data_IF_365556869652
#
_entry.id   IF_365556869652
#
_cell.length_a   1.000
_cell.length_b   1.000
_cell.length_c   1.000
_cell.angle_alpha   90.00
_cell.angle_beta   90.00
_cell.angle_gamma   90.00
#
_symmetry.space_group_name_H-M   'P 1'
#
loop_
_entity.id
_entity.type
_entity.pdbx_description
1 polymer ?
#
# COMPACT_ATOMS: atom_id res chain seq x y z
N UNK A 1 -18.04 3.19 -20.04
CA UNK A 1 -16.74 2.11 -19.76
C UNK A 1 -16.31 3.34 -18.38
N UNK A 2 -15.08 2.17 -18.12
CA UNK A 2 -14.18 2.39 -17.02
C UNK A 2 -12.78 2.53 -16.72
N UNK A 3 -12.38 3.77 -16.51
CA UNK A 3 -11.00 4.23 -16.70
C UNK A 3 -10.14 4.02 -15.90
N UNK A 4 -9.33 3.23 -16.10
CA UNK A 4 -8.21 3.09 -15.20
C UNK A 4 -6.87 3.67 -15.08
N UNK A 5 -6.14 4.63 -14.10
CA UNK A 5 -5.06 5.17 -14.07
C UNK A 5 -4.35 4.13 -12.99
N UNK A 6 -2.99 4.68 -13.31
CA UNK A 6 -1.59 4.42 -12.63
C UNK A 6 -1.32 5.70 -12.24
N UNK A 7 -1.32 6.08 -11.16
CA UNK A 7 -0.97 7.18 -10.31
C UNK A 7 0.40 6.66 -9.05
N UNK A 8 1.66 6.56 -9.25
CA UNK A 8 2.11 5.82 -8.08
C UNK A 8 2.53 6.92 -7.00
N UNK A 9 2.39 7.98 -7.43
CA UNK A 9 2.79 9.15 -6.62
C UNK A 9 1.80 9.54 -5.72
N UNK A 10 0.80 9.08 -5.83
CA UNK A 10 -0.50 9.04 -4.77
C UNK A 10 -0.06 9.91 -3.07
N UNK A 11 0.16 8.95 -2.66
CA UNK A 11 1.09 9.33 -1.35
C UNK A 11 1.42 10.78 -0.95
N UNK A 12 2.47 10.91 -2.74
CA UNK A 12 3.13 11.95 -2.12
C UNK A 12 2.39 13.18 -2.40
N UNK A 13 1.26 13.10 -3.70
CA UNK A 13 -0.08 13.74 -3.83
C UNK A 13 -0.72 14.23 -2.35
N UNK A 14 -0.82 13.24 -1.85
CA UNK A 14 -1.32 13.50 -0.47
C UNK A 14 -0.89 13.98 0.89
N UNK A 15 0.24 13.77 0.98
CA UNK A 15 1.41 14.69 1.66
C UNK A 15 0.98 16.48 1.67
N UNK A 16 1.77 16.56 0.04
CA UNK A 16 1.76 18.04 -0.45
C UNK A 16 0.40 18.57 -0.53
N UNK A 17 -0.90 17.90 -0.89
CA UNK A 17 -2.06 18.61 -0.56
C UNK A 17 -2.80 19.50 -1.53
N UNK A 18 -1.84 19.78 -2.83
CA UNK A 18 -2.14 20.93 -3.72
C UNK A 18 -2.65 20.56 -4.78
N UNK A 19 -3.70 21.03 -5.75
CA UNK A 19 -3.91 20.88 -7.18
C UNK A 19 -3.12 20.92 -8.22
N UNK A 20 -1.80 21.32 -7.75
CA UNK A 20 -0.82 21.21 -9.20
C UNK A 20 0.32 20.72 -8.51
N UNK A 21 0.18 19.79 -7.71
CA UNK A 21 1.48 18.86 -7.43
C UNK A 21 2.10 18.52 -8.67
N UNK A 22 3.48 18.68 -8.87
CA UNK A 22 4.43 18.06 -9.16
C UNK A 22 5.22 17.10 -8.99
N UNK A 23 4.82 15.67 -8.86
CA UNK A 23 5.61 14.74 -8.53
C UNK A 23 7.38 14.81 -8.76
N UNK A 24 8.00 13.99 -8.04
CA UNK A 24 9.76 13.69 -8.33
C UNK A 24 9.48 13.48 -9.63
N UNK A 25 10.84 13.55 -10.46
CA UNK A 25 11.35 12.83 -11.81
C UNK A 25 10.65 11.33 -11.32
N UNK A 26 11.49 10.68 -10.51
CA UNK A 26 11.69 9.01 -10.89
C UNK A 26 9.86 8.24 -10.50
N UNK A 27 9.47 9.68 -9.82
CA UNK A 27 7.84 9.14 -9.79
C UNK A 27 7.13 9.18 -10.85
N UNK A 28 7.59 10.22 -11.89
CA UNK A 28 6.77 10.55 -12.99
C UNK A 28 7.13 9.65 -13.68
N UNK A 29 8.81 8.80 -13.97
CA UNK A 29 8.86 8.10 -14.63
C UNK A 29 8.54 6.85 -14.77
N UNK A 30 8.23 6.26 -13.20
CA UNK A 30 7.54 5.17 -12.66
C UNK A 30 6.18 5.71 -13.48
N UNK A 31 5.35 6.15 -13.15
CA UNK A 31 3.99 6.60 -14.08
C UNK A 31 3.90 6.25 -15.52
N UNK A 32 5.12 6.59 -16.00
CA UNK A 32 4.92 6.32 -17.71
C UNK A 32 6.07 5.19 -18.11
N UNK A 33 6.65 4.83 -17.23
CA UNK A 33 6.91 3.17 -18.06
C UNK A 33 5.85 1.89 -17.49
N UNK A 34 5.32 2.43 -16.46
CA UNK A 34 4.36 1.13 -16.11
C UNK A 34 3.10 1.54 -15.77
N UNK A 35 2.14 2.52 -16.72
CA UNK A 35 1.21 3.20 -17.05
C UNK A 35 0.58 2.28 -17.09
N UNK A 36 0.64 0.97 -17.93
CA UNK A 36 -0.01 -0.08 -18.38
C UNK A 36 -0.77 -0.86 -17.06
N UNK A 37 0.08 -0.90 -16.08
CA UNK A 37 -0.37 -2.11 -14.88
C UNK A 37 -2.12 -2.31 -14.87
N UNK A 38 -2.70 -1.36 -15.14
CA UNK A 38 -4.05 -1.82 -14.83
C UNK A 38 -4.60 -2.66 -15.59
N UNK A 39 -3.84 -2.85 -16.74
CA UNK A 39 -4.81 -3.33 -17.68
C UNK A 39 -4.75 -5.17 -16.76
N UNK A 40 -3.51 -5.08 -15.93
CA UNK A 40 -3.62 -7.08 -15.22
C UNK A 40 -4.59 -6.96 -14.67
N UNK A 41 -5.94 -6.15 -14.24
CA UNK A 41 -6.61 -6.67 -13.34
C UNK A 41 -8.74 -5.99 -13.91
N UNK A 42 -8.19 -4.92 -14.92
CA UNK A 42 -9.08 -4.50 -15.54
C UNK A 42 -10.17 -5.67 -16.56
N UNK A 43 -11.12 -4.76 -16.33
CA UNK A 43 -12.19 -5.80 -17.49
C UNK A 43 -12.42 -5.97 -18.37
N UNK A 44 -12.70 -6.42 -19.60
CA UNK A 44 -13.02 -6.77 -20.69
C UNK A 44 -13.65 -5.10 -21.07
N UNK A 45 -13.38 -4.60 -21.93
CA UNK A 45 -14.01 -3.10 -22.49
C UNK A 45 -13.43 -2.31 -21.70
N UNK A 46 -12.67 -2.24 -20.25
CA UNK A 46 -11.98 -0.97 -19.56
C UNK A 46 -11.33 -0.87 -20.57
N UNK A 47 -10.90 1.19 -20.28
CA UNK A 47 -9.76 2.23 -20.18
C UNK A 47 -8.54 1.79 -19.23
N UNK A 48 -7.28 1.88 -20.18
CA UNK A 48 -5.93 2.05 -19.18
C UNK A 48 -5.46 3.26 -19.77
N UNK A 49 -5.66 4.46 -19.33
CA UNK A 49 -4.90 5.55 -19.63
C UNK A 49 -3.00 5.63 -19.40
N UNK A 50 -2.47 6.02 -20.64
CA UNK A 50 -1.04 6.00 -20.88
C UNK A 50 -0.40 7.00 -21.00
N UNK A 51 0.54 7.83 -20.84
CA UNK A 51 1.45 8.76 -21.02
C UNK A 51 1.84 9.03 -22.38
N UNK A 52 2.31 7.20 -22.55
CA UNK A 52 2.92 6.57 -24.24
C UNK A 52 2.29 5.27 -24.63
N UNK A 53 1.68 5.41 -25.39
CA UNK A 53 0.74 4.16 -25.97
C UNK A 53 1.54 3.42 -26.94
N UNK A 54 3.15 3.31 -27.62
CA UNK A 54 3.68 2.77 -27.90
C UNK A 54 4.59 1.87 -27.18
N UNK A 55 5.34 2.85 -25.98
CA UNK A 55 6.28 2.22 -25.28
C UNK A 55 4.89 1.30 -23.97
N UNK A 56 3.67 1.95 -23.70
CA UNK A 56 3.22 0.99 -22.68
C UNK A 56 2.13 -0.72 -23.73
N UNK A 57 2.20 -0.55 -25.33
CA UNK A 57 1.67 -1.65 -25.49
C UNK A 57 2.92 -2.54 -25.99
N UNK A 58 4.22 -1.96 -26.24
CA UNK A 58 5.05 -2.71 -26.16
C UNK A 58 5.72 -3.52 -24.95
N UNK A 59 5.49 -3.14 -23.77
CA UNK A 59 5.11 -3.48 -22.48
C UNK A 59 3.75 -4.91 -22.08
N UNK A 60 3.20 -4.48 -22.60
CA UNK A 60 2.11 -5.22 -22.45
C UNK A 60 1.98 -6.51 -23.34
N UNK A 61 2.68 -6.38 -24.36
CA UNK A 61 2.64 -7.36 -25.36
C UNK A 61 3.27 -8.97 -24.80
N UNK A 62 4.01 -8.76 -23.05
CA UNK A 62 4.74 -9.45 -22.75
C UNK A 62 3.77 -9.73 -21.75
N UNK A 63 2.74 -9.70 -21.53
CA UNK A 63 0.90 -9.75 -20.98
C UNK A 63 0.07 -10.11 -21.18
N UNK A 64 0.47 -10.33 -22.56
CA UNK A 64 -1.21 -10.80 -23.35
C UNK A 64 -1.87 -11.62 -22.81
N UNK A 65 -1.09 -12.65 -22.60
CA UNK A 65 -2.20 -13.66 -22.21
C UNK A 65 -2.34 -14.39 -20.45
N UNK A 66 -1.89 -12.87 -19.75
CA UNK A 66 -2.91 -12.94 -18.50
C UNK A 66 -3.48 -11.48 -18.18
N UNK A 67 -3.98 -10.98 -19.85
CA UNK A 67 -4.70 -9.73 -19.12
C UNK A 67 -6.36 -9.88 -20.05
N UNK A 68 -7.22 -9.32 -19.68
CA UNK A 68 -8.46 -9.17 -20.19
C UNK A 68 -8.56 -8.18 -21.34
N UNK A 69 -9.92 -8.05 -22.36
CA UNK A 69 -9.22 -7.22 -23.66
C UNK A 69 -9.80 -5.63 -23.04
N UNK A 70 -8.70 -5.51 -22.81
CA UNK A 70 -8.80 -3.45 -22.14
C UNK A 70 -7.97 -3.11 -23.77
N UNK A 71 -8.34 -1.16 -23.64
CA UNK A 71 -7.71 -0.55 -24.15
C UNK A 71 -6.87 0.44 -23.62
N UNK A 72 -5.64 0.67 -24.29
CA UNK A 72 -5.08 1.47 -23.99
C UNK A 72 -4.95 2.62 -24.65
N UNK A 73 -5.49 3.98 -24.14
CA UNK A 73 -5.72 5.50 -24.47
C UNK A 73 -4.62 6.56 -23.81
N UNK A 74 -4.17 7.35 -24.77
CA UNK A 74 -3.53 8.46 -24.66
C UNK A 74 -4.81 9.52 -24.15
N UNK A 75 -4.01 10.84 -23.10
CA UNK A 75 -4.82 12.25 -23.53
C UNK A 75 -5.31 12.23 -24.15
N UNK A 76 -4.72 12.40 -26.02
CA UNK A 76 -5.85 12.74 -27.39
C UNK A 76 -6.52 11.82 -27.54
N UNK A 77 -6.45 10.62 -27.68
CA UNK A 77 -7.70 9.33 -27.92
C UNK A 77 -8.69 9.64 -26.66
N UNK A 78 -8.53 10.01 -25.06
CA UNK A 78 -9.25 10.00 -24.29
C UNK A 78 -10.62 11.43 -24.61
N UNK A 79 -9.82 12.38 -25.20
CA UNK A 79 -10.70 13.76 -25.75
C UNK A 79 -11.93 13.06 -26.60
N UNK A 80 -11.99 11.88 -27.29
CA UNK A 80 -12.68 11.65 -28.38
C UNK A 80 -13.71 10.94 -27.71
N UNK A 81 -13.68 9.98 -26.59
CA UNK A 81 -14.06 9.09 -26.20
C UNK A 81 -14.45 9.58 -24.65
N UNK A 82 -14.34 10.50 -24.02
CA UNK A 82 -14.83 10.89 -22.39
C UNK A 82 -16.07 10.91 -21.94
N UNK A 83 -16.78 11.23 -23.32
CA UNK A 83 -18.56 10.67 -22.60
C UNK A 83 -18.83 9.72 -22.77
N UNK A 84 -18.07 8.65 -23.02
CA UNK A 84 -18.65 7.25 -22.83
C UNK A 84 -18.04 6.69 -21.92
N UNK A 85 -17.36 7.77 -20.64
CA UNK A 85 -16.38 7.01 -19.30
C UNK A 85 -17.71 7.43 -18.39
N UNK A 86 -17.95 6.47 -17.52
CA UNK A 86 -18.79 5.88 -16.62
C UNK A 86 -18.33 6.20 -15.27
N UNK A 87 -17.35 5.73 -15.17
CA UNK A 87 -16.82 5.81 -13.48
C UNK A 87 -14.92 5.74 -13.67
N UNK A 88 -14.35 6.46 -12.90
CA UNK A 88 -12.86 6.57 -12.99
C UNK A 88 -12.07 5.55 -12.31
N UNK A 89 -11.07 4.64 -11.44
CA UNK A 89 -10.39 3.91 -10.85
C UNK A 89 -9.34 4.00 -10.57
N UNK A 90 -8.41 4.99 -10.41
CA UNK A 90 -7.40 5.38 -10.50
C UNK A 90 -6.87 4.31 -9.18
N UNK A 91 -5.05 4.42 -9.15
CA UNK A 91 -4.43 3.70 -8.40
C UNK A 91 -4.97 4.52 -6.69
N UNK A 92 -4.48 5.59 -6.74
CA UNK A 92 -5.45 6.45 -5.78
C UNK A 92 -5.66 7.66 -5.82
N UNK A 93 -7.11 8.18 -5.92
CA UNK A 93 -7.43 9.58 -5.34
C UNK A 93 -6.65 10.43 -4.73
N UNK A 94 -6.78 11.57 -5.51
CA UNK A 94 -6.34 13.08 -4.70
C UNK A 94 -6.54 14.15 -5.58
N UNK A 95 -6.52 15.05 -4.90
CA UNK A 95 -6.82 16.76 -5.43
C UNK A 95 -5.64 16.70 -6.90
N UNK A 96 -4.40 16.71 -7.15
CA UNK A 96 -4.16 16.72 -8.21
C UNK A 96 -4.52 15.92 -9.52
N UNK A 97 -4.44 14.61 -8.72
CA UNK A 97 -5.04 13.44 -10.11
C UNK A 97 -7.07 14.07 -10.46
N UNK A 98 -7.66 14.64 -9.75
CA UNK A 98 -8.95 15.65 -9.49
C UNK A 98 -8.47 16.39 -10.38
N UNK A 99 -7.73 17.61 -10.79
CA UNK A 99 -7.46 18.67 -11.43
C UNK A 99 -6.78 18.52 -12.88
N UNK A 100 -5.71 17.46 -12.89
CA UNK A 100 -5.52 16.83 -14.14
C UNK A 100 -6.72 16.18 -14.97
N UNK A 101 -7.78 15.31 -14.82
CA UNK A 101 -8.40 14.53 -15.20
C UNK A 101 -9.96 15.96 -16.03
N UNK A 102 -9.96 16.78 -14.45
CA UNK A 102 -10.85 17.91 -14.78
C UNK A 102 -10.29 18.87 -16.17
N UNK A 103 -9.15 18.93 -16.01
CA UNK A 103 -8.07 19.99 -17.33
C UNK A 103 -8.56 18.89 -18.69
N UNK A 104 -8.01 17.82 -18.50
CA UNK A 104 -8.39 16.93 -19.67
C UNK A 104 -10.28 17.01 -20.04
N UNK A 105 -10.76 17.52 -19.56
CA UNK A 105 -12.23 18.07 -19.36
C UNK A 105 -13.20 16.43 -19.28
N UNK A 106 -12.75 16.00 -18.69
CA UNK A 106 -13.98 14.95 -18.09
C UNK A 106 -14.75 15.36 -17.52
N UNK A 107 -15.99 14.77 -17.38
CA UNK A 107 -16.87 14.96 -16.48
C UNK A 107 -17.02 15.28 -15.07
N UNK A 108 -17.38 16.27 -14.34
CA UNK A 108 -17.05 16.80 -12.59
C UNK A 108 -18.11 15.52 -12.28
N UNK A 109 -19.21 15.18 -12.85
CA UNK A 109 -20.04 14.08 -12.66
C UNK A 109 -19.15 12.74 -11.95
N UNK A 110 -18.47 12.44 -12.45
CA UNK A 110 -17.76 11.22 -11.92
C UNK A 110 -16.16 11.12 -11.41
N UNK A 111 -15.98 12.52 -10.98
CA UNK A 111 -14.81 12.84 -10.11
C UNK A 111 -15.77 12.70 -8.98
N UNK A 112 -14.37 12.65 -7.54
CA UNK A 112 -14.70 12.35 -5.95
C UNK A 112 -15.13 13.92 -5.42
N UNK A 113 -15.80 14.29 -4.64
CA UNK A 113 -16.39 14.78 -3.87
C UNK A 113 -15.12 15.60 -3.20
N UNK A 114 -15.05 16.98 -2.74
CA UNK A 114 -14.64 17.97 -1.65
C UNK A 114 -13.91 16.91 -0.42
N UNK A 115 -15.57 16.94 -0.10
CA UNK A 115 -16.00 15.85 1.25
C UNK A 115 -14.75 14.19 1.41
N UNK A 116 -15.20 13.71 0.06
CA UNK A 116 -14.30 12.84 -0.02
C UNK A 116 -13.12 12.33 0.00
N UNK A 117 -12.52 13.44 -1.02
CA UNK A 117 -11.05 13.67 -0.87
C UNK A 117 -10.44 14.11 0.19
N UNK A 118 -10.98 15.00 0.85
CA UNK A 118 -10.53 15.29 2.33
C UNK A 118 -10.40 14.30 3.40
N UNK A 119 -11.66 13.49 3.28
CA UNK A 119 -11.76 12.19 4.02
C UNK A 119 -11.00 11.03 3.82
N UNK A 120 -10.95 11.12 2.49
CA UNK A 120 -9.49 10.13 2.02
C UNK A 120 -8.46 10.19 2.89
N UNK A 121 -8.31 11.45 2.13
CA UNK A 121 -6.81 12.32 2.88
C UNK A 121 -6.50 12.16 4.64
N UNK A 122 -7.66 12.21 5.42
CA UNK A 122 -7.73 12.12 6.94
C UNK A 122 -7.25 10.39 6.87
N UNK A 123 -7.83 9.76 5.97
CA UNK A 123 -7.70 7.99 6.57
C UNK A 123 -6.23 7.99 5.98
N UNK A 124 -5.83 8.25 5.18
CA UNK A 124 -4.50 7.82 4.15
C UNK A 124 -3.33 8.46 5.00
N UNK A 125 -3.74 9.01 6.30
CA UNK A 125 -3.12 9.56 7.32
C UNK A 125 -2.51 8.69 7.99
N UNK A 126 -1.38 7.91 8.67
CA UNK A 126 -1.26 7.01 9.37
C UNK A 126 -1.50 6.97 11.24
N UNK A 127 -2.35 8.40 11.32
CA UNK A 127 -2.85 8.31 12.54
C UNK A 127 -4.09 7.58 12.53
N UNK A 128 -4.69 7.52 11.27
CA UNK A 128 -6.38 7.10 11.05
C UNK A 128 -5.93 5.28 11.50
N UNK A 129 -4.94 4.89 11.81
CA UNK A 129 -4.61 3.04 12.28
C UNK A 129 -4.30 3.31 13.63
N UNK A 130 -4.50 4.29 14.12
CA UNK A 130 -3.84 4.23 15.64
C UNK A 130 -5.09 3.33 16.44
N UNK A 131 -6.30 4.06 16.06
CA UNK A 131 -7.51 3.16 16.74
C UNK A 131 -7.94 2.03 16.78
N UNK A 132 -7.79 1.71 15.10
CA UNK A 132 -8.03 0.49 14.89
C UNK A 132 -7.13 -0.44 15.21
N UNK A 133 -5.59 -0.24 15.32
CA UNK A 133 -4.74 -1.18 15.67
C UNK A 133 -5.00 -1.26 17.45
N UNK A 134 -6.04 -0.53 18.08
CA UNK A 134 -6.12 -0.36 19.64
C UNK A 134 -7.19 -1.07 19.40
N UNK A 135 -7.98 -1.17 18.84
CA UNK A 135 -9.32 -1.98 18.55
C UNK A 135 -9.00 -3.59 18.28
N UNK A 136 -8.07 -3.79 17.30
CA UNK A 136 -7.13 -5.37 17.18
C UNK A 136 -6.63 -5.65 18.19
N UNK A 137 -5.60 -4.81 19.16
CA UNK A 137 -4.80 -5.49 19.88
C UNK A 137 -5.82 -5.70 21.09
N UNK A 138 -7.22 -5.41 21.23
CA UNK A 138 -7.51 -5.55 22.70
C UNK A 138 -8.57 -6.35 22.29
N UNK A 139 -9.50 -6.51 21.36
CA UNK A 139 -10.45 -7.37 20.84
C UNK A 139 -10.02 -8.69 20.14
N UNK A 140 -8.49 -9.03 19.93
CA UNK A 140 -8.20 -10.48 19.40
C UNK A 140 -7.89 -10.96 20.97
N UNK A 141 -8.53 -12.58 20.81
CA UNK A 141 -8.46 -13.80 21.77
C UNK A 141 -7.19 -14.23 21.76
N UNK A 142 -6.06 -13.75 21.27
CA UNK A 142 -4.24 -13.85 20.96
C UNK A 142 -3.55 -13.60 22.03
N UNK A 143 -2.44 -14.26 22.64
CA UNK A 143 -1.51 -13.95 23.44
C UNK A 143 -0.56 -13.24 22.69
N UNK A 144 0.03 -13.34 21.50
CA UNK A 144 0.83 -12.75 20.13
C UNK A 144 0.98 -11.97 19.70
N UNK A 145 -0.24 -11.33 20.15
CA UNK A 145 -0.45 -9.79 19.24
C UNK A 145 0.27 -9.15 19.53
N UNK A 146 1.33 -8.17 18.86
CA UNK A 146 2.10 -7.01 19.12
C UNK A 146 1.27 -5.67 18.57
N UNK A 147 2.35 -4.10 18.78
CA UNK A 147 1.94 -3.33 17.77
C UNK A 147 1.10 -1.95 18.80
N UNK A 148 2.17 -1.13 18.92
CA UNK A 148 2.12 0.08 19.63
C UNK A 148 2.70 1.29 18.50
N UNK A 149 1.47 2.16 18.81
CA UNK A 149 2.03 3.36 17.86
C UNK A 149 0.92 4.27 18.69
N UNK A 150 2.01 6.11 18.61
CA UNK A 150 1.49 6.92 18.50
C UNK A 150 1.53 7.99 18.08
N UNK A 151 0.61 8.95 17.45
CA UNK A 151 0.84 10.23 16.72
C UNK A 151 1.30 10.81 17.96
N UNK A 152 2.21 11.92 17.24
CA UNK A 152 2.73 12.92 18.16
C UNK A 152 2.83 14.43 17.43
N UNK A 153 2.14 15.15 17.91
CA UNK A 153 2.85 16.79 17.20
C UNK A 153 3.44 17.66 18.05
N UNK A 154 3.91 17.28 19.19
CA UNK A 154 5.39 17.97 19.94
C UNK A 154 6.59 17.18 20.03
N UNK A 155 7.92 17.27 19.00
CA UNK A 155 9.15 17.49 19.00
C UNK A 155 9.00 16.73 20.79
N UNK A 156 8.97 17.44 21.30
CA UNK A 156 9.13 17.10 23.18
C UNK A 156 8.90 15.77 23.66
N UNK A 157 7.93 15.05 22.63
CA UNK A 157 7.27 13.77 23.09
C UNK A 157 7.98 12.72 22.58
N UNK A 158 9.29 12.72 21.46
CA UNK A 158 10.14 12.07 21.39
C UNK A 158 10.78 11.46 22.48
N UNK A 159 11.52 11.78 22.89
CA UNK A 159 12.57 11.78 24.16
C UNK A 159 12.13 11.41 25.22
N UNK A 160 10.66 10.96 25.38
CA UNK A 160 9.93 10.31 26.62
C UNK A 160 9.76 9.34 25.88
N UNK A 161 9.18 8.54 24.80
CA UNK A 161 8.81 7.41 24.29
C UNK A 161 9.90 6.71 23.98
N UNK A 162 10.98 7.39 22.86
CA UNK A 162 12.66 6.71 23.08
C UNK A 162 13.13 6.10 24.33
N UNK A 163 12.98 6.96 25.66
CA UNK A 163 13.44 6.21 26.71
C UNK A 163 12.85 4.87 27.19
N UNK A 164 11.89 5.09 27.07
CA UNK A 164 10.86 3.47 27.03
C UNK A 164 11.36 2.46 26.52
N UNK A 165 11.54 2.92 25.29
CA UNK A 165 10.90 1.68 24.02
C UNK A 165 12.65 1.73 23.06
N UNK A 166 13.33 2.12 23.96
CA UNK A 166 14.73 1.71 23.61
C UNK A 166 15.10 2.37 22.25
N UNK A 167 14.55 1.77 21.58
CA UNK A 167 14.64 1.93 20.43
C UNK A 167 13.60 1.90 19.41
N UNK A 168 12.98 3.18 18.26
CA UNK A 168 11.94 3.59 17.48
C UNK A 168 12.46 4.02 16.43
N UNK A 169 11.14 3.84 15.77
CA UNK A 169 10.92 4.31 14.66
C UNK A 169 10.04 4.97 14.60
N UNK A 170 10.34 6.55 13.47
CA UNK A 170 9.75 7.61 13.54
C UNK A 170 8.93 7.75 12.20
N UNK A 171 7.56 7.66 11.93
CA UNK A 171 7.12 7.37 9.99
C UNK A 171 6.52 8.95 9.71
N UNK A 172 6.37 9.33 8.70
CA UNK A 172 5.59 10.31 8.13
C UNK A 172 4.12 10.16 8.24
N UNK A 173 3.24 11.43 8.85
CA UNK A 173 1.79 11.11 8.16
C UNK A 173 1.35 10.23 7.01
N UNK A 174 1.83 10.65 5.77
CA UNK A 174 1.91 10.56 4.68
C UNK A 174 3.17 10.53 4.07
N UNK A 175 3.36 9.20 3.38
CA UNK A 175 4.87 8.49 2.91
C UNK A 175 4.49 7.84 1.30
N UNK A 176 5.09 7.22 0.66
CA UNK A 176 5.27 6.50 -0.34
C UNK A 176 7.09 5.54 0.11
N UNK A 177 6.38 4.49 -0.09
CA UNK A 177 7.73 3.25 -0.72
C UNK A 177 8.98 3.70 0.49
N UNK A 178 8.60 3.66 1.72
CA UNK A 178 9.76 3.35 2.75
C UNK A 178 10.27 4.61 2.88
N UNK A 179 10.07 5.66 2.12
CA UNK A 179 11.00 7.50 2.09
C UNK A 179 10.67 8.02 3.50
N UNK A 180 9.38 7.71 3.92
CA UNK A 180 9.27 8.49 5.08
C UNK A 180 9.35 8.20 6.55
N UNK A 181 10.42 7.32 6.88
CA UNK A 181 11.11 6.46 7.43
C UNK A 181 12.47 7.03 8.09
N UNK A 182 12.53 6.91 9.30
CA UNK A 182 13.43 7.14 10.84
C UNK A 182 13.75 6.21 11.56
N UNK A 183 15.11 5.77 11.51
CA UNK A 183 15.25 5.22 13.22
C UNK A 183 15.84 5.97 14.16
N UNK A 184 15.38 5.99 15.29
CA UNK A 184 16.03 6.70 16.22
C UNK A 184 16.12 5.88 17.38
N UNK A 185 17.06 6.29 18.36
CA UNK A 185 17.54 5.16 19.42
C UNK A 185 17.85 6.56 20.76
N UNK A 186 18.25 5.93 21.79
CA UNK A 186 18.54 6.92 22.88
C UNK A 186 19.33 8.01 22.59
N UNK A 187 20.27 7.71 21.53
CA UNK A 187 21.43 8.64 21.54
C UNK A 187 20.66 10.19 20.46
N UNK A 188 19.48 10.14 20.54
CA UNK A 188 18.46 11.24 19.70
C UNK A 188 19.39 11.84 18.65
N UNK A 189 19.69 11.20 17.33
CA UNK A 189 20.85 11.46 16.23
C UNK A 189 19.76 13.21 15.70
N UNK A 190 20.58 13.91 15.49
CA UNK A 190 20.13 15.09 15.37
C UNK A 190 19.54 15.35 13.97
N UNK A 191 19.85 14.60 12.89
CA UNK A 191 19.27 14.64 12.04
C UNK A 191 18.07 13.68 11.89
N UNK A 192 17.43 12.53 12.44
CA UNK A 192 16.13 11.87 12.58
C UNK A 192 15.07 13.31 13.49
N UNK A 193 15.49 13.74 14.04
CA UNK A 193 15.03 14.48 15.00
C UNK A 193 14.34 16.01 14.12
N UNK A 194 15.69 16.01 13.37
CA UNK A 194 15.34 17.69 12.43
C UNK A 194 14.37 17.40 11.01
N UNK A 195 14.62 15.80 10.70
CA UNK A 195 13.33 15.31 9.97
C UNK A 195 12.03 15.25 10.64
N UNK A 196 12.21 14.59 11.80
CA UNK A 196 10.71 14.76 12.73
C UNK A 196 10.12 16.47 12.84
N UNK A 197 10.79 17.12 13.30
CA UNK A 197 10.55 18.74 13.21
C UNK A 197 9.69 19.27 12.04
N UNK A 198 10.75 19.04 11.16
CA UNK A 198 10.03 19.34 9.57
C UNK A 198 8.64 18.71 9.24
N UNK A 199 8.82 17.49 9.55
CA UNK A 199 7.77 16.43 9.22
C UNK A 199 6.08 16.98 9.64
N UNK A 200 6.81 17.31 10.95
CA UNK A 200 5.60 17.60 12.16
C UNK A 200 4.63 19.29 11.67
N UNK A 201 5.92 20.38 11.29
CA UNK A 201 5.61 21.45 10.62
C UNK A 201 4.71 21.57 9.30
N UNK A 202 5.17 20.11 8.81
CA UNK A 202 4.41 20.02 7.37
C UNK A 202 3.04 19.34 7.41
N UNK A 203 3.17 18.11 8.04
CA UNK A 203 2.30 17.38 8.21
C UNK A 203 1.28 17.37 9.17
N UNK A 204 1.45 17.88 10.01
CA UNK A 204 0.89 18.70 11.31
C UNK A 204 1.22 17.22 12.82
N UNK A 205 2.32 16.22 12.28
CA UNK A 205 2.50 15.17 13.43
C UNK A 205 3.71 14.43 12.47
N UNK A 206 3.89 13.06 13.30
CA UNK A 206 4.62 12.11 13.19
C UNK A 206 4.27 10.72 13.90
N UNK A 207 4.10 9.66 13.37
CA UNK A 207 4.01 8.34 13.93
C UNK A 207 5.53 8.33 14.89
N UNK A 208 5.12 7.51 15.88
CA UNK A 208 6.80 6.94 16.78
C UNK A 208 6.15 5.31 16.86
N UNK A 209 6.68 4.67 16.59
CA UNK A 209 6.26 3.35 16.78
C UNK A 209 7.68 2.39 17.65
N UNK A 210 8.05 1.57 18.69
CA UNK A 210 8.74 0.50 18.93
C UNK A 210 9.48 -0.03 17.69
N UNK A 211 11.07 -0.35 17.87
CA UNK A 211 11.38 -0.64 16.39
C UNK A 211 11.50 -2.33 16.51
N UNK A 212 10.90 -2.79 15.91
CA UNK A 212 10.36 -4.61 15.79
C UNK A 212 11.36 -5.41 14.51
N UNK A 213 12.01 -5.96 15.57
CA UNK A 213 13.42 -7.27 14.76
C UNK A 213 12.43 -8.10 13.89
N UNK A 214 11.70 -7.63 12.91
CA UNK A 214 10.80 -8.28 11.71
C UNK A 214 11.62 -9.46 11.38
N UNK A 215 11.24 -10.89 10.81
CA UNK A 215 11.38 -12.03 10.23
C UNK A 215 10.96 -12.50 9.14
N UNK A 216 9.50 -11.44 8.85
CA UNK A 216 8.33 -11.62 7.62
C UNK A 216 7.57 -10.33 7.85
N UNK A 217 7.89 -9.71 6.33
CA UNK A 217 6.39 -8.87 5.75
C UNK A 217 5.39 -9.32 5.49
N UNK A 218 4.46 -9.02 5.48
CA UNK A 218 3.34 -9.70 4.55
C UNK A 218 2.38 -8.51 4.79
N UNK A 219 1.48 -8.72 3.69
CA UNK A 219 -0.31 -8.40 3.52
C UNK A 219 -1.31 -8.92 3.23
N UNK A 220 -2.41 -8.35 3.48
CA UNK A 220 -3.74 -8.55 3.07
C UNK A 220 -4.33 -7.10 2.28
N UNK A 221 -4.87 -7.94 1.30
CA UNK A 221 -5.69 -7.04 0.18
C UNK A 221 -6.99 -7.33 0.47
N UNK A 222 -7.64 -5.61 0.64
CA UNK A 222 -9.11 -5.95 0.28
C UNK A 222 -9.70 -4.91 -0.16
N UNK A 223 -11.02 -5.20 -0.80
CA UNK A 223 -11.98 -4.30 -1.62
C UNK A 223 -12.96 -3.34 -0.15
N UNK A 224 -12.80 -2.42 -0.33
CA UNK A 224 -14.37 -1.65 0.66
C UNK A 224 -15.17 -1.17 -0.72
N UNK A 225 -16.52 -1.82 -0.63
CA UNK A 225 -18.01 -1.74 -1.32
C UNK A 225 -18.88 -0.48 -0.26
N UNK A 226 -19.82 -0.27 -0.74
CA UNK A 226 -20.69 0.55 0.34
C UNK A 226 -21.34 -0.15 1.35
N UNK A 227 -21.32 -1.31 1.70
CA UNK A 227 -21.83 -2.07 2.38
C UNK A 227 -21.18 -2.97 3.02
N UNK A 228 -19.59 -3.58 2.68
CA UNK A 228 -18.82 -4.37 3.22
C UNK A 228 -17.59 -3.95 2.70
N UNK A 229 -16.63 -4.77 3.70
CA UNK A 229 -14.99 -4.49 3.66
C UNK A 229 -14.96 -6.06 2.93
N UNK A 230 -14.31 -6.51 1.69
CA UNK A 230 -14.48 -7.91 1.24
C UNK A 230 -12.54 -8.17 1.34
N UNK A 231 -11.79 -9.14 2.03
CA UNK A 231 -11.37 -9.66 1.68
C UNK A 231 -10.57 -10.71 0.51
N UNK A 232 -9.53 -9.59 -0.22
CA UNK A 232 -8.66 -10.16 -1.84
C UNK A 232 -7.60 -11.29 -1.52
N UNK A 233 -7.00 -11.38 -0.94
CA UNK A 233 -6.02 -12.44 -0.77
C UNK A 233 -4.63 -12.26 0.01
N UNK A 234 -3.61 -13.27 0.36
CA UNK A 234 -2.82 -12.47 0.68
C UNK A 234 -1.41 -11.69 0.05
N UNK A 235 -0.67 -10.88 0.62
CA UNK A 235 0.39 -10.66 -0.07
C UNK A 235 1.86 -11.07 0.80
N UNK A 236 2.40 -11.60 -0.30
CA UNK A 236 4.15 -12.26 0.58
C UNK A 236 5.05 -11.02 -0.34
N UNK A 237 5.48 -9.99 0.74
CA UNK A 237 6.07 -9.14 0.36
C UNK A 237 7.52 -9.34 0.64
N UNK A 238 9.22 -8.71 0.02
CA UNK A 238 9.96 -8.60 0.81
C UNK A 238 9.92 -7.06 0.58
N UNK A 239 10.63 -6.54 1.54
CA UNK A 239 11.37 -5.23 1.80
C UNK A 239 12.80 -5.27 2.16
N UNK A 240 13.33 -3.99 1.30
CA UNK A 240 14.49 -4.32 2.53
C UNK A 240 14.88 -2.41 2.28
N UNK A 241 15.43 -2.36 3.47
CA UNK A 241 15.61 -0.75 4.13
C UNK A 241 13.92 0.09 4.23
N UNK A 242 12.93 -0.82 4.38
CA UNK A 242 11.22 -0.08 4.14
C UNK A 242 11.20 -0.01 2.54
N UNK A 243 11.60 -0.55 1.52
CA UNK A 243 11.11 -0.38 0.47
C UNK A 243 10.81 -1.38 0.10
N UNK A 244 9.73 -1.63 -0.59
CA UNK A 244 9.21 -2.71 -1.82
C UNK A 244 10.20 -3.44 -2.65
N UNK A 245 10.61 -4.47 -3.02
CA UNK A 245 11.41 -4.99 -3.50
C UNK A 245 10.84 -6.58 -4.82
N UNK A 246 9.78 -6.74 -4.07
CA UNK A 246 9.05 -7.95 -4.69
C UNK A 246 7.68 -8.60 -3.97
N UNK A 247 6.95 -9.49 -5.02
CA UNK A 247 5.75 -9.87 -4.11
C UNK A 247 5.99 -11.58 -5.18
N UNK A 248 5.70 -12.53 -4.11
CA UNK A 248 5.40 -13.88 -4.18
C UNK A 248 4.58 -13.97 -5.09
N UNK A 249 4.11 -14.93 -6.29
CA UNK A 249 3.01 -15.19 -7.00
C UNK A 249 3.00 -16.18 -6.95
N UNK A 250 1.79 -16.34 -5.85
CA UNK A 250 0.97 -17.93 -5.35
C UNK A 250 0.07 -18.05 -5.58
N UNK A 251 -0.94 -19.18 -5.16
CA UNK A 251 -2.02 -19.27 -4.43
C UNK A 251 -2.14 -18.66 -3.16
N UNK A 252 -3.47 -18.79 -3.11
CA UNK A 252 -3.45 -18.63 -1.31
C UNK A 252 -3.62 -19.64 -0.49
N UNK A 253 -3.71 -21.00 -1.14
CA UNK A 253 -2.96 -21.92 0.42
C UNK A 253 -1.62 -22.05 0.35
N UNK A 254 -1.16 -21.92 -0.97
CA UNK A 254 0.56 -22.35 -0.67
C UNK A 254 0.83 -20.48 0.25
N UNK A 255 0.34 -19.70 -0.07
CA UNK A 255 1.23 -18.62 1.09
C UNK A 255 0.37 -18.50 2.28
N UNK A 256 -0.50 -18.75 2.85
CA UNK A 256 -0.72 -19.63 3.94
C UNK A 256 0.35 -20.63 4.39
N UNK A 257 0.31 -21.67 3.70
CA UNK A 257 1.40 -22.79 4.25
C UNK A 257 2.37 -21.94 4.60
N UNK A 258 3.11 -21.13 4.11
CA UNK A 258 4.33 -20.25 4.24
C UNK A 258 4.02 -19.35 5.51
N UNK A 259 3.15 -19.01 5.72
CA UNK A 259 2.28 -17.82 7.02
C UNK A 259 2.06 -19.11 8.48
N UNK A 260 1.65 -20.40 8.21
CA UNK A 260 1.62 -21.58 9.13
C UNK A 260 2.55 -21.42 10.12
N UNK A 261 3.90 -21.66 9.33
CA UNK A 261 5.35 -21.73 9.93
C UNK A 261 5.59 -20.90 11.44
N UNK A 262 4.63 -19.36 11.68
CA UNK A 262 4.98 -18.76 12.36
C UNK A 262 3.46 -18.55 12.98
N UNK A 263 2.94 -18.35 12.52
CA UNK A 263 1.02 -17.94 13.13
C UNK A 263 -0.31 -19.39 12.71
N UNK A 264 -0.75 -19.11 13.39
CA UNK A 264 -1.68 -20.57 13.15
C UNK A 264 -2.59 -19.81 12.32
N UNK A 265 -3.26 -20.90 11.72
CA UNK A 265 -3.74 -20.53 10.45
C UNK A 265 -5.79 -19.84 10.69
N UNK A 266 -5.99 -20.90 11.85
CA UNK A 266 -7.19 -19.80 12.31
C UNK A 266 -7.34 -18.70 12.96
N UNK A 267 -6.05 -18.22 13.73
CA UNK A 267 -5.46 -17.34 14.19
C UNK A 267 -5.61 -16.60 13.24
N UNK A 268 -5.01 -16.61 11.70
CA UNK A 268 -4.86 -15.28 10.98
C UNK A 268 -6.14 -15.66 10.36
N UNK A 269 -7.14 -16.67 10.00
CA UNK A 269 -8.71 -16.57 9.68
C UNK A 269 -9.69 -15.69 10.52
N UNK A 270 -9.32 -15.55 11.57
CA UNK A 270 -9.94 -15.13 12.74
C UNK A 270 -9.58 -13.43 12.33
N UNK A 271 -8.37 -13.39 12.78
CA UNK A 271 -8.02 -11.69 12.65
C UNK A 271 -8.47 -11.32 10.32
N UNK A 272 -8.73 -12.28 9.72
CA UNK A 272 -9.04 -11.83 8.79
C UNK A 272 -10.61 -11.13 8.62
N UNK A 273 -11.36 -11.64 9.15
CA UNK A 273 -13.06 -11.52 9.46
C UNK A 273 -12.68 -10.33 10.46
N UNK A 274 -12.16 -10.20 11.60
CA UNK A 274 -12.13 -9.11 12.35
C UNK A 274 -11.68 -7.75 11.93
N UNK A 275 -10.89 -7.85 10.64
CA UNK A 275 -9.99 -6.83 9.97
C UNK A 275 -10.99 -6.07 8.72
N UNK A 276 -12.07 -7.18 8.41
CA UNK A 276 -13.02 -6.69 7.76
C UNK A 276 -13.98 -6.10 8.38
N UNK A 277 -14.66 -6.35 9.29
CA UNK A 277 -15.43 -5.89 10.34
C UNK A 277 -15.19 -4.64 10.95
N UNK A 278 -13.78 -4.32 11.35
CA UNK A 278 -13.35 -2.92 12.25
C UNK A 278 -13.17 -1.96 10.92
N UNK A 279 -12.47 -2.28 10.05
CA UNK A 279 -11.84 -1.48 8.67
C UNK A 279 -13.25 -1.01 8.40
N UNK A 280 -14.60 -2.06 7.82
CA UNK A 280 -16.52 -1.09 7.57
C UNK A 280 -16.75 -0.40 8.59
N UNK A 281 -16.31 -0.51 9.74
CA UNK A 281 -17.09 0.47 10.86
C UNK A 281 -16.32 1.42 10.59
N UNK A 282 -14.78 1.26 10.31
CA UNK A 282 -13.81 2.75 10.33
C UNK A 282 -14.19 3.05 8.78
N UNK A 283 -14.34 2.77 7.60
CA UNK A 283 -14.49 3.42 6.62
C UNK A 283 -16.00 3.49 5.74
N UNK A 284 -16.79 3.10 6.02
CA UNK A 284 -17.95 3.20 5.72
C UNK A 284 -18.48 4.68 5.00
N UNK A 285 -18.84 4.56 3.76
CA UNK A 285 -19.41 6.19 3.93
C UNK A 285 -18.34 6.94 3.51
N UNK A 286 -17.67 6.42 3.08
CA UNK A 286 -16.33 7.34 3.30
C UNK A 286 -15.06 6.98 2.16
N UNK A 287 -15.07 5.65 1.94
CA UNK A 287 -14.09 5.08 1.04
C UNK A 287 -14.85 4.19 0.30
N UNK A 288 -14.32 4.00 -1.03
CA UNK A 288 -14.74 2.91 -1.68
C UNK A 288 -13.76 2.57 -2.52
N UNK A 289 -13.41 1.29 -2.73
CA UNK A 289 -11.89 0.92 -3.74
C UNK A 289 -11.19 -0.13 -2.67
N UNK A 290 -9.95 -0.29 -3.83
CA UNK A 290 -8.79 -1.39 -3.15
C UNK A 290 -8.14 -0.60 -2.14
N UNK A 291 -7.70 -1.44 -1.46
CA UNK A 291 -6.57 -1.27 -0.30
C UNK A 291 -5.88 -2.55 0.37
N UNK A 292 -4.84 -2.04 1.04
CA UNK A 292 -4.37 -3.07 1.59
C UNK A 292 -3.81 -2.47 3.25
N UNK A 293 -3.62 -4.05 3.62
CA UNK A 293 -3.32 -3.70 5.19
C UNK A 293 -1.80 -4.79 4.98
N UNK A 294 -0.51 -3.90 5.78
CA UNK A 294 0.72 -4.23 5.75
C UNK A 294 0.76 -4.82 7.14
N UNK A 295 1.65 -6.03 7.47
CA UNK A 295 1.57 -7.13 8.69
C UNK A 295 2.98 -7.02 8.37
N UNK A 296 3.28 -7.92 9.84
CA UNK A 296 4.65 -8.33 10.13
C UNK A 296 4.54 -9.53 11.23
N UNK A 297 5.19 -10.29 11.26
CA UNK A 297 6.02 -11.19 11.89
C UNK A 297 7.24 -10.98 12.69
N UNK A 298 7.16 -11.09 14.39
CA UNK A 298 8.49 -10.72 14.90
C UNK A 298 8.54 -11.86 15.51
N UNK A 299 9.68 -12.34 15.85
CA UNK A 299 10.21 -13.01 16.63
C UNK A 299 10.06 -13.05 18.36
N UNK A 300 9.87 -13.84 19.21
CA UNK A 300 9.89 -13.60 20.51
C UNK A 300 11.16 -13.50 21.22
N UNK A 301 12.12 -12.60 21.49
CA UNK A 301 13.25 -12.73 22.11
C UNK A 301 13.47 -12.66 23.39
N UNK A 302 12.36 -13.18 24.30
CA UNK A 302 12.44 -13.62 25.57
C UNK A 302 11.61 -15.58 25.44
N UNK A 303 13.44 -15.95 25.47
CA UNK A 303 13.03 -17.58 25.30
C UNK A 303 13.11 -17.85 26.33
N UNK A 304 13.39 -17.17 27.96
CA UNK A 304 13.96 -18.26 29.37
C UNK A 304 12.44 -17.88 29.93
N UNK A 305 11.19 -17.54 29.24
CA UNK A 305 9.93 -18.09 30.13
C UNK A 305 9.25 -19.24 28.85
N UNK A 306 8.64 -20.44 29.92
CA UNK A 306 7.88 -21.49 29.79
C UNK A 306 6.26 -20.73 28.96
N UNK A 307 5.95 -21.46 28.05
CA UNK A 307 4.44 -21.01 27.55
C UNK A 307 4.64 -19.95 26.76
N UNK A 308 5.43 -19.22 26.35
CA UNK A 308 5.71 -18.17 25.41
C UNK A 308 5.27 -18.45 24.52
N UNK A 309 4.55 -17.56 23.25
CA UNK A 309 4.52 -17.67 22.14
C UNK A 309 6.06 -17.46 21.34
N UNK A 310 6.75 -18.59 20.61
CA UNK A 310 7.49 -18.31 19.54
C UNK A 310 8.08 -17.08 18.84
N UNK A 311 6.23 -16.45 18.54
CA UNK A 311 6.52 -15.61 17.60
C UNK A 311 5.14 -14.72 17.73
N UNK A 312 4.86 -13.38 17.27
CA UNK A 312 4.34 -12.38 17.66
C UNK A 312 3.94 -11.94 16.36
N UNK A 313 2.61 -11.64 15.98
CA UNK A 313 1.68 -10.65 14.86
C UNK A 313 1.68 -9.42 15.53
N UNK A 314 1.94 -8.61 14.19
CA UNK A 314 1.48 -7.45 14.23
C UNK A 314 0.67 -7.21 12.93
N UNK A 315 -0.60 -6.64 13.84
CA UNK A 315 -1.82 -7.21 12.83
C UNK A 315 -2.07 -5.86 11.56
N UNK A 316 -1.53 -5.18 11.86
CA UNK A 316 -1.57 -3.91 10.87
C UNK A 316 -0.26 -2.84 10.98
N UNK A 317 0.45 -2.76 10.59
CA UNK A 317 1.47 -1.61 10.37
C UNK A 317 1.06 -0.79 10.03
N UNK A 318 0.89 -0.64 8.50
CA UNK A 318 0.26 0.60 8.13
C UNK A 318 -1.14 -0.15 7.00
N UNK A 319 -1.83 1.15 6.70
CA UNK A 319 -3.33 0.93 5.62
C UNK A 319 -2.60 1.95 4.49
N UNK A 320 -3.21 1.22 3.13
CA UNK A 320 -2.72 1.89 2.23
C UNK A 320 -3.65 1.95 1.00
N UNK A 321 -4.51 3.31 2.18
CA UNK A 321 -5.79 3.61 0.93
C UNK A 321 -6.27 3.57 -0.58
N UNK A 322 -5.27 2.44 -1.80
CA UNK A 322 -5.27 2.78 -2.38
C UNK A 322 -4.63 0.83 -3.54
N UNK A 323 -4.63 0.75 -4.48
CA UNK A 323 -4.43 -0.29 -4.88
C UNK A 323 -3.07 0.21 -4.36
N UNK A 324 -2.66 -1.67 -4.44
CA UNK A 324 -1.16 -1.83 -3.94
C UNK A 324 -0.21 -2.97 -4.91
N UNK A 325 0.46 -3.03 -5.14
CA UNK A 325 1.29 -4.16 -5.81
C UNK A 325 1.13 -5.24 -5.46
N UNK A 326 0.48 -5.44 -3.95
CA UNK A 326 0.19 -6.47 -3.44
C UNK A 326 -1.43 -7.22 -4.93
N UNK A 327 -1.97 -6.10 -4.89
CA UNK A 327 -3.20 -6.84 -6.11
C UNK A 327 -2.81 -6.64 -7.18
N UNK A 328 -2.08 -6.33 -7.72
CA UNK A 328 -1.21 -6.98 -9.13
C UNK A 328 -0.46 -7.99 -8.80
N UNK A 329 0.31 -8.58 -7.53
CA UNK A 329 0.62 -9.56 -7.49
C UNK A 329 -0.70 -10.95 -7.54
N UNK A 330 -2.03 -10.49 -6.95
CA UNK A 330 -3.03 -11.56 -7.00
C UNK A 330 -3.79 -11.44 -8.09
N UNK A 331 -3.34 -11.03 -9.10
CA UNK A 331 -3.96 -10.68 -10.24
C UNK A 331 -3.33 -11.42 -11.59
N UNK A 332 -2.35 -12.00 -10.85
CA UNK A 332 -0.68 -12.27 -12.11
C UNK A 332 -0.96 -13.57 -11.18
N UNK A 333 -1.25 -14.17 -9.63
CA UNK A 333 -1.73 -15.39 -9.05
C UNK A 333 -2.42 -16.46 -9.57
N UNK A 334 -3.66 -15.42 -10.18
CA UNK A 334 -4.53 -16.85 -10.66
C UNK A 334 -3.87 -17.48 -11.66
N UNK A 335 -3.15 -16.79 -12.52
CA UNK A 335 -2.46 -17.69 -13.87
C UNK A 335 -1.19 -18.72 -13.55
N UNK A 336 -1.80 -19.54 -13.77
CA UNK A 336 -0.60 -21.14 -13.00
C UNK A 336 0.58 -20.79 -13.57
N UNK A 337 0.80 -20.57 -15.22
CA UNK A 337 2.44 -20.41 -14.98
C UNK A 337 2.96 -19.69 -14.69
N UNK A 338 2.82 -18.25 -13.91
CA UNK A 338 3.21 -17.61 -13.03
C UNK A 338 3.61 -17.88 -11.74
N UNK A 339 3.03 -18.65 -11.46
CA UNK A 339 3.00 -19.13 -10.06
C UNK A 339 4.18 -19.87 -9.37
N UNK A 340 4.90 -19.73 -8.53
CA UNK A 340 6.59 -19.65 -8.09
C UNK A 340 7.42 -18.63 -8.09
N UNK A 341 7.05 -17.70 -9.29
CA UNK A 341 7.70 -16.36 -9.39
C UNK A 341 7.59 -15.36 -8.34
N UNK A 342 8.73 -14.26 -8.42
CA UNK A 342 9.11 -13.15 -7.88
C UNK A 342 8.45 -12.23 -8.68
N UNK A 343 7.40 -11.31 -8.38
CA UNK A 343 7.25 -10.21 -9.12
C UNK A 343 8.23 -8.87 -8.65
N UNK A 344 8.45 -7.97 -9.65
CA UNK A 344 10.01 -7.32 -9.34
C UNK A 344 9.41 -5.93 -10.17
N UNK A 345 9.46 -4.82 -9.58
CA UNK A 345 9.56 -3.42 -10.15
C UNK A 345 11.20 -3.02 -9.98
N UNK A 346 12.44 -3.05 -11.22
CA UNK A 346 13.25 -3.07 -11.27
C UNK A 346 13.34 -1.65 -12.53
N UNK A 347 14.62 -1.07 -11.96
CA UNK A 347 15.07 0.27 -12.73
C UNK A 347 16.38 -0.09 -13.39
N UNK A 348 16.16 -0.08 -14.81
CA UNK A 348 17.07 -0.69 -15.19
C UNK A 348 18.73 0.43 -15.62
N UNK A 349 18.29 1.55 -15.57
CA UNK A 349 19.15 2.49 -15.42
C UNK A 349 18.18 3.61 -16.22
N UNK A 350 17.45 3.84 -17.37
CA UNK A 350 16.53 4.11 -18.04
C UNK A 350 15.38 4.38 -17.73
N UNK A 351 14.65 3.30 -17.43
CA UNK A 351 13.68 2.53 -17.06
C UNK A 351 12.92 1.54 -16.55
N UNK A 352 11.69 1.83 -15.86
CA UNK A 352 11.15 0.98 -14.55
C UNK A 352 10.69 -0.35 -15.56
N UNK A 353 10.15 -1.52 -14.92
CA UNK A 353 10.09 -2.69 -15.70
C UNK A 353 9.38 -3.88 -14.77
N UNK A 354 8.52 -3.96 -14.99
CA UNK A 354 7.76 -5.27 -14.43
C UNK A 354 8.56 -6.39 -14.85
N UNK A 355 9.08 -7.18 -13.87
CA UNK A 355 10.33 -8.47 -14.04
C UNK A 355 9.04 -9.82 -13.21
N UNK A 356 9.24 -10.91 -13.76
CA UNK A 356 8.50 -11.89 -13.08
C UNK A 356 9.25 -12.89 -13.33
N UNK A 357 10.31 -13.33 -11.71
CA UNK A 357 11.52 -13.68 -12.17
C UNK A 357 11.32 -14.82 -11.58
N UNK A 358 11.93 -16.39 -11.74
CA UNK A 358 12.25 -17.36 -10.80
C UNK A 358 12.71 -17.30 -9.35
N UNK A 359 12.49 -17.76 -8.40
CA UNK A 359 12.97 -17.32 -7.19
C UNK A 359 14.54 -18.15 -7.44
N UNK A 360 15.66 -17.42 -6.79
CA UNK A 360 17.21 -17.87 -7.07
C UNK A 360 16.71 -18.65 -5.94
N UNK A 361 17.58 -19.92 -6.23
CA UNK A 361 17.98 -21.19 -4.97
C UNK A 361 18.81 -20.55 -3.94
N UNK A 362 19.43 -19.05 -3.76
CA UNK A 362 20.23 -18.84 -2.93
C UNK A 362 19.46 -18.10 -1.31
N UNK A 363 18.04 -17.96 -1.43
CA UNK A 363 17.75 -17.36 -0.34
C UNK A 363 16.51 -18.11 0.66
N UNK A 364 16.72 -18.89 1.15
CA UNK A 364 16.35 -19.91 2.42
C UNK A 364 16.99 -18.73 3.59
#
# INVERSE_FOLDING_TARGET
>A
MILHIFNPEHDLALANNTKHFIAPHAARQLKADLGFLPALWAEDGDLILVNNLASATKHLQRFTKFIKRCHLVSEELLAAIKSDITEIRPWGWNESLKQELLNMGLSEKIMPTEQQLFALRQMSNRQFAQPILYELYHGLPYNNIIGRTAYLSDPKEINPIVKIVKKAILKAPWSSSGRGIRYIDERLDSHALNWAYNTMRRQCGVMIEPFYHKIKDFGMEFFSYADKVVYQGLSLFHTTNGAYTGSLLQTETEKLSIISQYIDIQQLTYITLKLEEVLFKHIKGRYVGAFGVDMMIVPNDNKDQPNQPKFFLHPMVEINLRRTMGHAALALSHHKELRGRIMRIEYDGSHYHLHLNKPSKTTE
#
